data_IF_350243803994
#
_entry.id   IF_350243803994
#
_cell.length_a   1.000
_cell.length_b   1.000
_cell.length_c   1.000
_cell.angle_alpha   90.00
_cell.angle_beta   90.00
_cell.angle_gamma   90.00
#
_symmetry.space_group_name_H-M   'P 1'
#
loop_
_entity.id
_entity.type
_entity.pdbx_description
1 polymer ?
#
# COMPACT_ATOMS: atom_id res chain seq x y z
N UNK A 1 -35.41 38.09 35.94
CA UNK A 1 -35.06 37.86 34.93
C UNK A 1 -33.75 36.65 34.67
N UNK A 2 -33.95 35.66 35.04
CA UNK A 2 -32.85 34.85 35.10
C UNK A 2 -32.74 34.06 33.78
N UNK A 3 -30.89 33.72 33.63
CA UNK A 3 -30.88 33.44 32.10
C UNK A 3 -30.73 32.08 32.13
N UNK A 4 -31.25 30.67 32.04
CA UNK A 4 -30.48 29.46 32.18
C UNK A 4 -30.06 29.37 30.68
N UNK A 5 -28.45 28.96 31.38
CA UNK A 5 -27.73 28.90 30.31
C UNK A 5 -27.69 27.04 30.64
N UNK A 6 -28.45 26.87 28.82
CA UNK A 6 -28.59 25.56 28.70
C UNK A 6 -26.78 24.57 28.22
N UNK A 7 -26.64 24.28 29.08
CA UNK A 7 -25.25 23.43 28.69
C UNK A 7 -25.28 22.12 27.76
N UNK A 8 -25.06 22.11 26.87
CA UNK A 8 -25.39 21.02 25.39
C UNK A 8 -23.87 20.45 25.64
N UNK A 9 -24.38 19.11 26.84
CA UNK A 9 -23.09 17.98 26.35
C UNK A 9 -23.15 16.95 25.20
N UNK A 10 -22.67 17.42 24.07
CA UNK A 10 -22.23 16.39 22.98
C UNK A 10 -21.95 15.37 23.41
N UNK A 11 -22.69 14.19 23.42
CA UNK A 11 -22.58 12.73 23.90
C UNK A 11 -21.95 12.61 22.83
N UNK A 12 -20.46 12.41 22.48
CA UNK A 12 -19.69 11.69 21.45
C UNK A 12 -20.14 10.17 21.73
N UNK A 13 -20.66 9.21 20.57
CA UNK A 13 -21.22 7.84 20.79
C UNK A 13 -19.51 6.94 20.75
N UNK A 14 -19.85 6.07 22.06
CA UNK A 14 -18.38 5.40 22.52
C UNK A 14 -18.63 4.10 21.41
N UNK A 15 -18.92 4.11 20.06
CA UNK A 15 -19.06 3.33 18.94
C UNK A 15 -17.48 3.54 18.33
N UNK A 16 -17.91 5.14 18.05
CA UNK A 16 -17.07 6.11 17.28
C UNK A 16 -15.41 6.31 17.67
N UNK A 17 -15.72 6.03 19.27
CA UNK A 17 -14.35 5.87 19.29
C UNK A 17 -13.24 4.69 19.63
N UNK A 18 -14.12 3.49 19.77
CA UNK A 18 -13.59 2.36 19.83
C UNK A 18 -13.04 1.85 17.63
N UNK A 19 -13.60 2.33 17.18
CA UNK A 19 -13.57 2.55 15.36
C UNK A 19 -12.42 3.34 14.81
N UNK A 20 -12.35 4.49 15.59
CA UNK A 20 -11.40 4.67 15.28
C UNK A 20 -9.71 4.76 16.15
N UNK A 21 -10.21 4.30 17.12
CA UNK A 21 -8.48 3.28 17.85
C UNK A 21 -8.42 1.88 17.42
N UNK A 22 -9.27 1.05 16.24
CA UNK A 22 -9.00 0.37 15.64
C UNK A 22 -7.88 0.68 14.29
N UNK A 23 -8.76 1.56 13.81
CA UNK A 23 -8.13 2.88 12.31
C UNK A 23 -6.78 2.76 12.66
N UNK A 24 -6.45 3.70 13.96
CA UNK A 24 -5.12 4.27 13.98
C UNK A 24 -4.24 2.86 14.80
N UNK A 25 -4.90 1.71 15.26
CA UNK A 25 -3.39 0.25 15.24
C UNK A 25 -3.30 -0.01 14.01
N UNK A 26 -4.57 0.06 12.87
CA UNK A 26 -4.03 -0.47 11.95
C UNK A 26 -3.51 0.15 10.92
N UNK A 27 -3.39 1.70 11.09
CA UNK A 27 -2.46 2.44 10.46
C UNK A 27 -1.16 2.16 10.79
N UNK A 28 -1.18 2.80 12.30
CA UNK A 28 0.94 2.48 12.67
C UNK A 28 1.27 0.75 12.41
N UNK A 29 0.05 0.03 12.37
CA UNK A 29 1.10 -1.41 11.50
C UNK A 29 1.43 -1.38 9.86
N UNK A 30 0.80 -0.44 9.11
CA UNK A 30 0.25 -0.24 7.68
C UNK A 30 2.26 0.25 7.53
N UNK A 31 2.23 1.60 8.59
CA UNK A 31 3.65 2.87 8.23
C UNK A 31 4.78 2.15 8.96
N UNK A 32 4.81 1.39 9.99
CA UNK A 32 5.82 0.20 10.59
C UNK A 32 6.14 -0.87 9.61
N UNK A 33 5.47 -1.42 8.64
CA UNK A 33 5.83 -2.45 7.65
C UNK A 33 7.05 -2.37 6.96
N UNK A 34 7.55 -3.01 5.99
CA UNK A 34 8.66 -2.74 5.45
C UNK A 34 8.49 -2.70 3.86
N UNK A 35 8.65 -1.23 3.53
CA UNK A 35 7.48 -0.95 2.31
C UNK A 35 9.02 -0.63 1.19
N UNK A 36 8.63 -0.70 0.27
CA UNK A 36 8.90 0.35 -1.15
C UNK A 36 8.18 1.59 -1.31
N UNK A 37 8.88 2.54 -1.82
CA UNK A 37 8.15 3.83 -1.85
C UNK A 37 8.14 4.63 -3.33
N UNK A 38 7.20 5.09 -4.05
CA UNK A 38 7.06 5.64 -5.06
C UNK A 38 6.34 6.87 -5.19
N UNK A 39 6.16 7.91 -5.90
CA UNK A 39 5.88 8.74 -6.10
C UNK A 39 6.51 10.11 -5.34
N UNK A 40 5.30 10.60 -4.43
CA UNK A 40 5.85 12.06 -3.99
C UNK A 40 7.04 11.67 -3.01
N UNK A 41 7.95 12.70 -3.07
CA UNK A 41 8.93 12.55 -2.13
C UNK A 41 8.05 12.95 -0.64
N UNK A 42 7.81 14.31 -0.76
CA UNK A 42 7.36 14.74 0.29
C UNK A 42 5.47 14.84 -0.01
N UNK A 43 5.12 13.47 0.51
CA UNK A 43 3.14 12.95 0.63
C UNK A 43 2.92 13.88 1.39
N UNK A 44 1.64 14.63 1.02
CA UNK A 44 0.48 14.78 1.34
C UNK A 44 -0.74 13.69 1.87
N UNK A 45 -0.49 12.67 1.13
CA UNK A 45 -1.14 11.15 1.38
C UNK A 45 -0.37 10.21 1.03
N UNK A 46 -0.61 9.20 1.74
CA UNK A 46 -0.43 7.61 1.26
C UNK A 46 -1.30 6.64 0.95
N UNK A 47 -0.98 6.01 0.77
CA UNK A 47 -1.56 4.90 -0.19
C UNK A 47 -0.44 3.63 0.14
N UNK A 48 -1.04 2.25 0.49
CA UNK A 48 -0.49 1.38 0.51
C UNK A 48 -0.62 -0.18 -0.67
N UNK A 49 0.07 -1.00 -0.86
CA UNK A 49 -0.31 -1.79 -2.21
C UNK A 49 0.49 -2.61 -1.52
N UNK A 50 -0.50 -4.19 -1.25
CA UNK A 50 0.50 -5.47 -0.89
C UNK A 50 0.37 -6.17 -2.11
N UNK A 51 1.32 -6.34 -2.52
CA UNK A 51 2.20 -7.19 -3.82
C UNK A 51 3.21 -8.15 -3.69
N UNK A 52 2.89 -9.24 -4.77
CA UNK A 52 3.72 -10.21 -4.66
C UNK A 52 4.38 -10.50 -5.97
N UNK A 53 6.30 -10.88 -6.10
CA UNK A 53 6.67 -11.05 -7.17
C UNK A 53 6.73 -12.32 -7.79
N UNK A 54 5.49 -13.06 -7.60
CA UNK A 54 4.52 -13.67 -8.59
C UNK A 54 3.48 -13.76 -9.25
N UNK A 55 3.18 -12.04 -8.97
CA UNK A 55 1.45 -12.12 -9.40
C UNK A 55 1.54 -11.06 -10.47
N UNK A 56 0.89 -11.82 -11.21
CA UNK A 56 0.89 -11.22 -13.00
C UNK A 56 -0.20 -9.55 -12.49
N UNK A 57 -1.37 -9.96 -11.64
CA UNK A 57 -2.11 -8.96 -11.26
C UNK A 57 -1.25 -7.68 -10.90
N UNK A 58 -0.13 -7.78 -9.88
CA UNK A 58 0.51 -7.24 -9.61
C UNK A 58 1.26 -5.85 -10.03
N UNK A 59 1.68 -6.66 -11.58
CA UNK A 59 2.93 -6.15 -12.73
C UNK A 59 1.50 -5.22 -13.16
N UNK A 60 0.22 -5.39 -13.77
CA UNK A 60 -0.68 -4.66 -14.10
C UNK A 60 -1.16 -3.87 -13.15
N UNK A 61 -1.58 -3.56 -12.07
CA UNK A 61 -1.77 -2.85 -11.49
C UNK A 61 -0.68 -1.84 -11.05
N UNK A 62 0.71 -2.22 -10.92
CA UNK A 62 1.86 -1.00 -10.94
C UNK A 62 1.91 -0.30 -12.11
N UNK A 63 1.42 -0.75 -13.26
CA UNK A 63 1.22 -0.28 -14.92
C UNK A 63 0.05 0.57 -14.85
N UNK A 64 -0.61 0.32 -14.88
CA UNK A 64 -2.01 1.57 -14.36
C UNK A 64 -1.56 2.67 -13.43
N UNK A 65 -0.71 2.62 -12.32
CA UNK A 65 0.19 3.66 -11.58
C UNK A 65 0.63 4.37 -11.70
N UNK A 66 1.75 3.89 -12.95
CA UNK A 66 2.47 4.34 -13.11
C UNK A 66 2.39 6.19 -14.15
N UNK A 67 1.31 6.11 -14.88
CA UNK A 67 1.04 7.76 -15.27
C UNK A 67 0.79 8.49 -14.43
N UNK A 68 0.34 7.94 -12.95
CA UNK A 68 -0.32 8.85 -12.05
C UNK A 68 0.88 9.10 -11.35
N UNK A 69 1.28 7.86 -10.96
CA UNK A 69 2.82 8.32 -10.33
C UNK A 69 4.07 8.92 -10.39
N UNK A 70 3.69 9.31 -11.45
CA UNK A 70 4.62 10.24 -12.34
C UNK A 70 4.22 11.55 -12.50
N UNK A 71 2.98 11.67 -12.80
CA UNK A 71 2.19 13.23 -12.77
C UNK A 71 2.55 14.54 -11.82
N UNK A 72 3.01 15.21 -12.60
CA UNK A 72 3.61 16.57 -11.76
C UNK A 72 2.88 17.10 -10.70
N UNK A 73 1.21 16.98 -10.76
CA UNK A 73 0.55 17.34 -9.60
C UNK A 73 0.13 15.96 -8.38
N UNK A 74 0.87 14.93 -8.71
CA UNK A 74 0.59 14.01 -8.02
C UNK A 74 1.11 14.40 -6.45
N UNK A 75 0.55 14.56 -5.19
CA UNK A 75 0.86 14.15 -4.17
C UNK A 75 0.92 13.36 -2.99
N UNK A 76 0.58 12.30 -4.15
CA UNK A 76 0.56 11.14 -3.05
C UNK A 76 1.16 9.75 -2.93
N UNK A 77 2.18 9.53 -1.96
CA UNK A 77 3.33 8.30 -2.16
C UNK A 77 2.51 6.69 -1.62
N UNK A 78 3.10 6.06 -3.01
CA UNK A 78 2.47 4.27 -2.78
C UNK A 78 3.79 3.91 -2.06
N UNK A 79 3.14 3.01 -1.48
CA UNK A 79 4.14 2.06 -0.10
C UNK A 79 3.91 1.04 -0.93
N UNK A 80 4.54 0.33 -1.15
CA UNK A 80 4.61 -1.46 -1.82
C UNK A 80 5.34 -1.78 -0.73
N UNK A 81 3.91 -2.86 -0.30
CA UNK A 81 4.12 -4.19 0.81
C UNK A 81 4.56 -5.47 0.74
N UNK A 82 6.09 -5.84 0.08
CA UNK A 82 6.16 -6.74 -0.52
C UNK A 82 5.75 -8.20 0.02
N UNK A 83 4.86 -8.83 -0.34
CA UNK A 83 4.60 -10.25 0.30
C UNK A 83 5.09 -11.44 -0.23
N UNK A 84 4.81 -12.73 0.35
CA UNK A 84 5.36 -13.67 -0.35
C UNK A 84 4.02 -15.20 -0.22
N UNK A 85 3.38 -14.94 -0.94
CA UNK A 85 2.35 -16.40 -0.81
C UNK A 85 1.93 -16.09 -2.07
N UNK A 86 2.33 -16.18 -3.31
CA UNK A 86 1.84 -16.99 -4.38
C UNK A 86 2.76 -18.48 -4.88
N UNK A 87 3.80 -18.12 -5.02
CA UNK A 87 5.18 -18.76 -4.97
C UNK A 87 6.16 -18.62 -4.39
N UNK A 88 6.61 -19.55 -3.11
CA UNK A 88 7.36 -19.24 -1.95
C UNK A 88 8.86 -19.07 -2.70
N UNK A 89 9.33 -19.96 -3.24
CA UNK A 89 10.64 -19.46 -3.98
C UNK A 89 10.63 -18.65 -4.57
N UNK A 90 9.68 -18.12 -5.87
CA UNK A 90 9.68 -17.00 -6.49
C UNK A 90 9.50 -16.04 -5.85
N UNK A 91 8.67 -15.65 -4.82
CA UNK A 91 8.24 -14.47 -3.90
C UNK A 91 8.90 -14.11 -3.36
N UNK A 92 9.69 -14.71 -2.41
CA UNK A 92 10.75 -14.46 -1.64
C UNK A 92 12.07 -13.96 -2.14
N UNK A 93 12.59 -14.95 -3.47
CA UNK A 93 14.21 -14.77 -4.28
C UNK A 93 13.99 -13.23 -4.94
N UNK A 94 12.70 -13.13 -5.27
CA UNK A 94 12.59 -11.57 -5.80
C UNK A 94 12.19 -10.62 -5.47
N UNK A 95 11.39 -10.85 -4.13
CA UNK A 95 11.19 -9.60 -3.34
C UNK A 95 12.09 -9.48 -2.27
N UNK A 96 13.25 -10.36 -1.88
CA UNK A 96 14.40 -10.32 -1.28
C UNK A 96 15.33 -9.35 -2.50
N UNK A 97 15.31 -9.65 -3.38
CA UNK A 97 16.27 -8.65 -4.22
C UNK A 97 16.01 -7.43 -4.75
N UNK A 98 14.68 -7.03 -4.37
CA UNK A 98 14.03 -5.74 -4.17
C UNK A 98 14.68 -5.01 -2.90
N UNK A 99 13.96 -6.15 -1.58
CA UNK A 99 14.25 -4.89 -0.62
C UNK A 99 15.65 -5.00 -0.26
N UNK A 100 16.78 -5.82 -0.95
CA UNK A 100 17.96 -5.87 -0.35
C UNK A 100 18.66 -5.17 -1.56
N UNK A 101 18.15 -4.23 -2.37
CA UNK A 101 18.58 -2.86 -3.47
C UNK A 101 19.37 -1.98 -2.99
N UNK A 102 19.98 -1.47 -3.26
CA UNK A 102 20.54 -0.24 -3.21
C UNK A 102 19.44 0.92 -3.35
N UNK A 103 18.78 0.55 -4.51
CA UNK A 103 17.46 1.50 -4.95
C UNK A 103 16.54 0.37 -4.91
N UNK A 104 15.63 0.47 -4.26
CA UNK A 104 14.80 -0.69 -3.80
C UNK A 104 13.47 0.09 -5.21
N UNK A 105 13.23 1.43 -4.96
CA UNK A 105 12.22 1.63 -6.15
C UNK A 105 12.68 1.63 -7.40
N UNK A 106 13.64 1.03 -7.99
CA UNK A 106 14.23 1.62 -8.99
C UNK A 106 14.02 -0.43 -9.13
N UNK A 107 14.62 -1.35 -8.47
CA UNK A 107 14.37 -2.62 -8.47
C UNK A 107 12.98 -2.98 -8.59
N UNK A 108 12.22 -2.12 -7.93
CA UNK A 108 10.75 -3.08 -8.08
C UNK A 108 9.94 -2.36 -9.75
N UNK A 109 10.61 -1.46 -9.98
CA UNK A 109 10.72 -0.78 -11.71
C UNK A 109 10.84 -1.59 -12.37
N UNK A 110 11.91 -2.08 -12.24
CA UNK A 110 12.66 -2.98 -12.75
C UNK A 110 11.99 -4.54 -12.71
N UNK A 111 11.36 -4.77 -11.96
CA UNK A 111 10.43 -6.23 -11.79
C UNK A 111 9.30 -6.11 -12.38
N UNK A 112 8.52 -5.66 -11.76
CA UNK A 112 7.05 -5.20 -12.63
C UNK A 112 7.02 -4.33 -13.87
N UNK A 113 7.76 -3.65 -14.42
CA UNK A 113 7.74 -3.31 -16.15
C UNK A 113 8.50 -4.53 -16.85
N UNK A 114 9.16 -5.27 -16.23
CA UNK A 114 9.77 -6.78 -16.89
C UNK A 114 9.15 -7.93 -16.75
N UNK A 115 7.97 -8.03 -16.15
CA UNK A 115 7.49 -8.96 -15.45
C UNK A 115 6.91 -10.21 -16.20
N UNK A 116 6.35 -10.27 -17.58
CA UNK A 116 6.57 -10.97 -18.21
C UNK A 116 7.77 -11.63 -18.99
N UNK A 117 8.92 -11.27 -18.95
CA UNK A 117 10.25 -11.41 -19.19
C UNK A 117 11.00 -12.54 -17.93
N UNK A 118 10.63 -12.44 -17.07
CA UNK A 118 10.74 -12.95 -15.89
C UNK A 118 11.23 -11.81 -14.31
N UNK A 119 11.28 -10.55 -15.21
CA UNK A 119 11.52 -9.60 -13.75
C UNK A 119 12.70 -9.48 -13.40
N UNK A 120 12.76 -9.04 -12.22
CA UNK A 120 14.36 -9.15 -11.55
C UNK A 120 14.93 -10.29 -11.01
N UNK A 121 16.39 -10.15 -11.67
CA UNK A 121 16.87 -11.62 -11.35
C UNK A 121 17.01 -11.83 -9.42
N UNK A 122 16.15 -13.12 -9.44
CA UNK A 122 16.03 -13.59 -8.06
C UNK A 122 17.70 -13.64 -7.15
N UNK A 123 17.57 -13.58 -6.26
CA UNK A 123 18.88 -13.75 -5.16
C UNK A 123 18.95 -15.12 -5.16
N UNK A 124 20.26 -15.71 -4.75
CA UNK A 124 20.44 -17.37 -4.67
C UNK A 124 19.77 -17.72 -2.99
N UNK A 125 20.18 -16.76 -2.22
CA UNK A 125 20.03 -16.51 -0.83
C UNK A 125 19.66 -15.44 -0.44
N UNK A 126 17.96 -15.48 0.27
CA UNK A 126 17.56 -14.25 0.84
C UNK A 126 18.07 -14.42 1.97
N UNK A 127 18.41 -13.22 2.75
CA UNK A 127 19.44 -12.96 4.24
C UNK A 127 18.17 -12.97 5.07
N UNK A 128 18.42 -13.38 6.18
CA UNK A 128 17.30 -13.72 6.88
C UNK A 128 16.30 -12.62 7.70
N UNK A 129 17.31 -11.16 7.62
CA UNK A 129 16.36 -10.09 8.19
C UNK A 129 15.43 -9.54 7.30
N UNK A 130 15.98 -10.07 6.03
CA UNK A 130 14.78 -9.51 4.38
C UNK A 130 13.68 -10.60 4.76
N UNK A 131 14.28 -11.85 4.65
CA UNK A 131 13.40 -12.55 4.90
C UNK A 131 12.21 -12.57 5.87
N UNK A 132 12.16 -12.32 7.01
CA UNK A 132 11.51 -11.88 8.30
C UNK A 132 11.02 -10.45 7.61
N UNK A 133 11.26 -9.70 6.78
CA UNK A 133 10.31 -8.60 6.68
C UNK A 133 9.38 -9.16 5.77
N UNK A 134 9.46 -9.92 4.93
CA UNK A 134 8.40 -10.70 4.01
C UNK A 134 7.28 -11.46 4.98
N UNK A 135 7.95 -12.41 5.53
CA UNK A 135 7.16 -13.06 6.71
C UNK A 135 5.98 -12.01 7.24
N UNK A 136 6.87 -10.82 7.99
CA UNK A 136 5.78 -10.02 8.58
C UNK A 136 5.20 -9.03 7.92
N UNK A 137 5.46 -8.88 6.54
CA UNK A 137 4.43 -8.20 5.62
C UNK A 137 3.36 -9.51 5.94
N UNK A 138 3.45 -10.42 4.85
CA UNK A 138 2.60 -11.55 4.80
C UNK A 138 1.75 -11.57 5.98
N UNK A 139 2.24 -11.77 7.30
CA UNK A 139 1.26 -12.17 8.46
C UNK A 139 0.52 -10.62 8.58
N UNK A 140 1.19 -9.29 8.38
CA UNK A 140 0.22 -7.86 8.22
C UNK A 140 -1.06 -8.31 7.98
N UNK A 141 -0.54 -8.49 6.56
CA UNK A 141 -1.69 -8.86 5.30
C UNK A 141 -2.75 -9.62 5.56
N UNK A 142 -2.57 -10.83 5.98
CA UNK A 142 -3.29 -12.21 6.44
C UNK A 142 -4.27 -11.33 7.47
N UNK A 143 -3.69 -10.59 8.48
CA UNK A 143 -4.23 -9.98 10.03
C UNK A 143 -5.29 -9.10 9.57
N UNK A 144 -5.27 -8.43 8.27
CA UNK A 144 -6.01 -7.43 7.98
C UNK A 144 -7.38 -8.39 7.15
N UNK A 145 -7.07 -9.14 6.90
CA UNK A 145 -8.09 -10.51 6.33
C UNK A 145 -8.32 -10.44 4.86
N UNK A 146 -6.83 -9.65 4.56
CA UNK A 146 -7.08 -9.79 2.69
C UNK A 146 -6.00 -10.90 2.47
N UNK A 147 -6.80 -11.45 0.67
CA UNK A 147 -6.69 -12.76 1.10
C UNK A 147 -5.71 -12.99 -0.37
N UNK A 148 -5.21 -11.87 -0.75
CA UNK A 148 -5.02 -12.20 -2.40
C UNK A 148 -4.06 -10.61 -2.67
N UNK A 149 -3.21 -11.10 -3.61
CA UNK A 149 -2.57 -9.84 -4.51
C UNK A 149 -2.56 -9.46 -5.55
N UNK A 150 -3.43 -8.23 -6.27
CA UNK A 150 -3.10 -7.45 -5.33
C UNK A 150 -3.94 -6.40 -4.41
N UNK A 151 -3.83 -5.88 -3.56
CA UNK A 151 -5.12 -5.52 -2.72
C UNK A 151 -4.13 -3.48 -2.00
N UNK A 152 -4.70 -2.76 -2.86
CA UNK A 152 -4.47 -1.63 -2.38
C UNK A 152 -5.76 -1.10 -1.13
N UNK A 153 -4.72 -0.24 0.03
CA UNK A 153 -4.89 0.40 0.91
C UNK A 153 -5.19 1.95 0.72
N UNK A 154 -5.46 2.83 0.77
CA UNK A 154 -6.10 4.05 0.53
C UNK A 154 -6.78 4.93 1.63
N UNK A 155 -7.11 6.26 1.15
CA UNK A 155 -7.64 7.02 2.07
C UNK A 155 -8.41 7.59 0.85
N UNK A 156 -9.85 7.28 1.13
CA UNK A 156 -10.53 8.47 -0.34
C UNK A 156 -10.91 9.80 0.10
N UNK A 157 -11.47 10.16 -0.47
CA UNK A 157 -11.60 12.24 -0.60
C UNK A 157 -12.53 12.17 0.43
N UNK A 158 -13.13 11.82 1.48
CA UNK A 158 -13.76 11.96 2.23
C UNK A 158 -13.20 11.39 3.48
N UNK A 159 -11.98 10.77 3.61
CA UNK A 159 -10.98 10.94 4.76
C UNK A 159 -10.90 9.27 5.15
N UNK A 160 -12.33 8.56 4.92
CA UNK A 160 -12.19 7.38 4.80
C UNK A 160 -11.01 6.02 4.22
N UNK A 161 -10.65 5.34 5.21
CA UNK A 161 -9.68 4.05 4.70
C UNK A 161 -10.14 3.14 3.85
N UNK A 162 -9.72 2.97 2.40
CA UNK A 162 -10.39 1.69 1.79
C UNK A 162 -9.97 0.53 1.56
N UNK A 163 -10.48 -0.29 1.21
CA UNK A 163 -9.99 -1.74 0.37
C UNK A 163 -9.67 -1.79 -0.73
N UNK A 164 -9.01 -1.72 -1.79
CA UNK A 164 -9.87 -2.17 -3.18
C UNK A 164 -8.58 -3.62 -3.27
N UNK A 165 -9.46 -4.65 -3.76
CA UNK A 165 -8.98 -5.83 -4.00
C UNK A 165 -8.74 -5.68 -5.55
N UNK A 166 -8.01 -6.74 -6.03
CA UNK A 166 -6.98 -6.95 -7.15
C UNK A 166 -6.65 -6.01 -8.07
N UNK A 167 -6.76 -5.72 -9.38
CA UNK A 167 -6.95 -4.60 -10.28
C UNK A 167 -7.56 -3.91 -10.35
N UNK A 168 -6.98 -2.03 -10.04
CA UNK A 168 -7.74 -1.47 -9.96
C UNK A 168 -7.16 -0.46 -11.72
N UNK A 169 -8.75 -0.35 -12.42
CA UNK A 169 -8.07 0.57 -13.63
C UNK A 169 -7.50 2.12 -13.56
N UNK A 170 -6.78 2.54 -14.52
CA UNK A 170 -6.49 3.97 -14.43
C UNK A 170 -7.17 5.16 -13.80
N UNK A 171 -8.52 5.23 -14.42
CA UNK A 171 -9.71 6.06 -14.06
C UNK A 171 -10.01 5.98 -12.80
N UNK A 172 -9.96 4.99 -12.37
CA UNK A 172 -10.67 5.04 -10.89
C UNK A 172 -9.66 5.67 -9.42
N UNK A 173 -8.17 4.97 -10.30
CA UNK A 173 -7.09 5.09 -9.35
C UNK A 173 -7.10 6.95 -9.50
N UNK A 174 -6.64 7.18 -10.49
CA UNK A 174 -6.92 8.79 -10.88
C UNK A 174 -8.35 9.20 -10.01
N UNK A 175 -9.38 8.83 -10.15
CA UNK A 175 -10.42 9.58 -9.02
C UNK A 175 -10.46 9.32 -7.55
N UNK A 176 -9.83 8.05 -7.72
CA UNK A 176 -10.14 7.94 -6.21
C UNK A 176 -8.87 7.86 -4.96
N UNK A 177 -8.20 7.61 -5.88
CA UNK A 177 -7.02 7.22 -5.06
C UNK A 177 -5.88 8.18 -4.81
N UNK A 178 -5.49 8.96 -6.21
CA UNK A 178 -4.53 9.50 -6.54
C UNK A 178 -5.40 11.13 -6.20
N UNK A 179 -6.57 11.34 -6.34
CA UNK A 179 -6.91 12.64 -6.52
C UNK A 179 -7.19 13.75 -7.14
N UNK A 180 -6.02 13.35 -8.54
CA UNK A 180 -5.82 14.32 -9.43
C UNK A 180 -6.99 14.58 -10.89
N UNK A 181 -7.00 16.15 -10.34
CA UNK A 181 -7.95 16.57 -10.68
C UNK A 181 -7.98 16.58 -12.39
N UNK A 182 -9.09 16.28 -13.16
CA UNK A 182 -8.75 16.59 -14.54
C UNK A 182 -8.57 18.42 -14.94
N UNK A 183 -7.76 18.67 -15.79
CA UNK A 183 -7.04 20.12 -16.54
C UNK A 183 -8.15 20.34 -17.56
#
# INVERSE_FOLDING_TARGET
MKLFTLLLTMLLPLSALGEQADMDSLLARLESSSWVAEGAEEPQRVAYVFTDMACPYCAVLWENMQPLVNDPDNTLQVRHIIVGMIHPKRSFTQGGAILAAADPAAALAEHEGHFDDGGIRPLERVPDAIRSQIHNNTALMIGLGLQGTPALVFEDSQGRWRVAPGVVGEEALRVEVFQISEQ
#
